data_IF_674618868139
#
_entry.id   IF_674618868139
#
_cell.length_a   1.000
_cell.length_b   1.000
_cell.length_c   1.000
_cell.angle_alpha   90.00
_cell.angle_beta   90.00
_cell.angle_gamma   90.00
#
_symmetry.space_group_name_H-M   'P 1'
#
loop_
_entity.id
_entity.type
_entity.pdbx_description
1 polymer ?
#
# COMPACT_ATOMS: atom_id res chain seq x y z
N UNK A 1 35.42 1.78 -10.81
CA UNK A 1 34.15 1.94 -10.02
C UNK A 1 33.67 0.41 -9.68
N UNK A 2 33.66 0.82 -8.12
CA UNK A 2 33.36 -0.82 -7.34
C UNK A 2 31.96 -0.60 -7.12
N UNK A 3 31.22 -1.95 -7.32
CA UNK A 3 29.66 -2.45 -7.15
C UNK A 3 29.42 -1.79 -5.52
N UNK A 4 28.42 -1.08 -5.63
CA UNK A 4 28.32 -0.78 -4.36
C UNK A 4 27.11 -1.81 -3.58
N UNK A 5 27.48 -2.00 -2.70
CA UNK A 5 26.38 -3.22 -1.82
C UNK A 5 24.56 -2.55 -1.66
N UNK A 6 24.07 -3.61 -2.57
CA UNK A 6 22.65 -3.31 -2.53
C UNK A 6 21.67 -3.85 -1.69
N UNK A 7 20.77 -3.74 -0.78
CA UNK A 7 20.10 -4.58 -0.05
C UNK A 7 19.09 -5.45 -0.55
N UNK A 8 19.58 -6.51 -0.14
CA UNK A 8 18.43 -7.48 -0.66
C UNK A 8 17.03 -8.18 0.20
N UNK A 9 16.96 -7.13 1.40
CA UNK A 9 15.59 -7.54 2.16
C UNK A 9 16.18 -6.06 3.34
N UNK A 10 15.43 -5.87 3.53
CA UNK A 10 14.87 -4.41 4.79
C UNK A 10 13.97 -5.12 5.89
N UNK A 11 14.98 -4.88 7.03
CA UNK A 11 14.34 -5.12 8.63
C UNK A 11 13.98 -4.09 9.19
N UNK A 12 12.01 -4.81 8.88
CA UNK A 12 10.97 -3.41 9.59
C UNK A 12 10.44 -3.88 11.12
N UNK A 13 10.67 -2.93 11.86
CA UNK A 13 10.49 -3.34 13.32
C UNK A 13 8.55 -2.52 13.93
N UNK A 14 7.96 -3.27 13.82
CA UNK A 14 6.56 -2.40 14.24
C UNK A 14 6.39 -2.00 15.24
N UNK A 15 5.76 -0.56 14.93
CA UNK A 15 5.86 0.37 16.56
C UNK A 15 4.68 -0.19 17.54
N UNK A 16 3.79 -0.91 16.84
CA UNK A 16 2.67 -1.65 18.00
C UNK A 16 3.56 -2.85 18.87
N UNK A 17 2.88 -1.93 20.30
CA UNK A 17 3.16 -2.49 21.65
C UNK A 17 2.25 -4.04 21.30
N UNK A 18 2.75 -4.95 21.65
CA UNK A 18 2.01 -6.42 21.84
C UNK A 18 2.00 -6.62 23.14
N UNK A 19 0.48 -6.73 23.46
CA UNK A 19 0.60 -7.37 25.15
C UNK A 19 0.44 -8.75 25.54
N UNK A 20 0.32 -9.54 24.11
CA UNK A 20 0.45 -10.92 23.61
C UNK A 20 0.84 -11.39 22.44
N UNK A 21 1.12 -13.02 23.08
CA UNK A 21 1.55 -13.88 21.06
C UNK A 21 0.29 -13.22 20.84
N UNK A 22 -0.66 -13.84 21.34
CA UNK A 22 -2.21 -13.52 20.41
C UNK A 22 -2.10 -12.44 19.96
N UNK A 23 -1.93 -11.03 20.00
CA UNK A 23 -2.19 -9.98 19.37
C UNK A 23 -1.11 -9.92 18.06
N UNK A 24 0.27 -10.21 18.55
CA UNK A 24 0.86 -10.79 17.14
C UNK A 24 0.45 -11.11 16.27
N UNK A 25 0.26 -12.46 16.36
CA UNK A 25 -0.82 -13.47 15.24
C UNK A 25 -1.76 -13.06 14.63
N UNK A 26 -2.70 -12.20 15.68
CA UNK A 26 -3.66 -11.56 14.89
C UNK A 26 -3.14 -10.12 13.67
N UNK A 27 -2.08 -9.82 14.06
CA UNK A 27 -1.38 -8.71 12.96
C UNK A 27 -1.11 -9.66 11.66
N UNK A 28 -0.11 -10.41 12.24
CA UNK A 28 0.63 -11.77 10.88
C UNK A 28 -0.49 -12.66 10.39
N UNK A 29 -2.10 -12.48 10.83
CA UNK A 29 -2.91 -13.04 9.71
C UNK A 29 -3.33 -12.00 8.85
N UNK A 30 -3.43 -10.68 9.62
CA UNK A 30 -4.25 -9.80 8.43
C UNK A 30 -3.22 -9.61 7.31
N UNK A 31 -2.02 -10.00 7.57
CA UNK A 31 -1.08 -9.77 6.61
C UNK A 31 -1.18 -11.02 5.56
N UNK A 32 -1.51 -11.73 5.91
CA UNK A 32 -1.40 -13.69 5.36
C UNK A 32 -2.68 -13.56 4.27
N UNK A 33 -3.69 -12.60 4.47
CA UNK A 33 -5.06 -11.91 3.85
C UNK A 33 -4.23 -11.22 2.46
N UNK A 34 -3.45 -10.51 2.46
CA UNK A 34 -2.90 -9.86 1.05
C UNK A 34 -2.07 -11.26 0.45
N UNK A 35 -1.17 -12.02 0.89
CA UNK A 35 -0.91 -13.39 0.57
C UNK A 35 -1.77 -14.26 -0.35
N UNK A 36 -2.67 -14.52 0.00
CA UNK A 36 -3.91 -15.03 -0.25
C UNK A 36 -4.37 -14.24 -1.60
N UNK A 37 -4.80 -13.15 -1.73
CA UNK A 37 -5.29 -12.26 -2.58
C UNK A 37 -3.87 -11.53 -4.03
N UNK A 38 -3.19 -11.45 -3.06
CA UNK A 38 -2.20 -11.04 -4.65
C UNK A 38 -0.69 -11.81 -5.02
N UNK A 39 -0.82 -11.77 -6.23
CA UNK A 39 0.29 -12.61 -6.65
C UNK A 39 1.50 -12.14 -5.78
N UNK A 40 2.07 -12.83 -6.23
CA UNK A 40 3.85 -12.38 -5.48
C UNK A 40 4.57 -11.17 -6.18
N UNK A 41 4.17 -10.86 -7.57
CA UNK A 41 4.75 -9.78 -8.46
C UNK A 41 4.07 -8.81 -7.88
N UNK A 42 2.29 -8.88 -6.98
CA UNK A 42 1.72 -7.12 -6.57
C UNK A 42 2.51 -6.64 -5.29
N UNK A 43 3.14 -7.29 -4.44
CA UNK A 43 4.12 -7.08 -3.09
C UNK A 43 5.53 -7.60 -3.09
N UNK A 44 5.72 -6.67 -2.02
CA UNK A 44 7.10 -6.86 -1.69
C UNK A 44 7.23 -8.08 -0.59
N UNK A 45 7.79 -9.25 -0.95
CA UNK A 45 7.64 -10.70 0.17
C UNK A 45 8.14 -10.53 1.47
N UNK A 46 7.69 -10.44 2.41
CA UNK A 46 7.80 -10.71 3.84
C UNK A 46 7.67 -12.02 4.47
N UNK A 47 8.92 -12.12 5.43
CA UNK A 47 9.00 -13.09 6.58
C UNK A 47 8.46 -12.50 7.73
N UNK A 48 7.40 -12.46 8.60
CA UNK A 48 7.39 -12.35 10.09
C UNK A 48 7.85 -13.16 11.07
N UNK A 49 8.37 -12.38 12.05
CA UNK A 49 9.24 -12.78 13.47
C UNK A 49 8.61 -12.23 14.48
N UNK A 50 8.85 -12.96 15.98
CA UNK A 50 8.65 -12.50 16.88
C UNK A 50 9.57 -12.33 17.48
N UNK A 51 10.01 -11.56 18.15
CA UNK A 51 10.76 -11.13 19.08
C UNK A 51 10.98 -10.78 20.73
N UNK A 52 11.29 -11.51 21.45
CA UNK A 52 11.61 -11.30 23.14
C UNK A 52 12.78 -10.41 23.10
N UNK A 53 12.54 -9.21 23.43
CA UNK A 53 13.17 -7.82 23.73
C UNK A 53 12.99 -7.37 24.98
N UNK A 54 14.32 -7.36 25.49
CA UNK A 54 14.56 -6.61 27.10
C UNK A 54 15.42 -5.69 26.99
N UNK A 55 15.00 -4.75 27.92
CA UNK A 55 15.33 -2.91 28.12
C UNK A 55 15.78 -2.54 29.83
N UNK A 56 16.60 -2.98 29.98
CA UNK A 56 17.07 -3.17 31.67
C UNK A 56 16.35 -3.94 31.62
N UNK A 57 15.06 -3.78 33.06
CA UNK A 57 14.14 -4.54 33.19
C UNK A 57 12.77 -5.32 32.80
N UNK A 58 12.70 -4.73 32.04
CA UNK A 58 11.66 -4.40 30.82
C UNK A 58 11.92 -5.33 29.80
N UNK A 59 10.52 -5.96 29.89
CA UNK A 59 10.17 -7.47 28.47
C UNK A 59 9.47 -6.72 27.95
N UNK A 60 8.94 -6.91 26.27
CA UNK A 60 8.47 -6.88 25.72
C UNK A 60 8.17 -7.68 24.33
N UNK A 61 7.31 -7.98 23.78
CA UNK A 61 7.25 -8.89 22.27
C UNK A 61 7.60 -7.71 21.47
N UNK A 62 8.57 -7.79 20.40
CA UNK A 62 8.35 -6.82 18.97
C UNK A 62 7.66 -7.98 17.73
N UNK A 63 7.06 -7.25 17.30
CA UNK A 63 7.40 -7.75 15.81
C UNK A 63 7.93 -7.44 14.79
N UNK A 64 8.62 -8.22 14.11
CA UNK A 64 9.50 -7.56 12.96
C UNK A 64 9.40 -8.60 11.63
N UNK A 65 9.84 -7.89 10.74
CA UNK A 65 9.83 -8.69 9.04
C UNK A 65 10.71 -8.15 8.38
N UNK A 66 11.00 -8.86 8.20
CA UNK A 66 12.31 -8.86 6.65
C UNK A 66 11.64 -8.92 5.46
N UNK A 67 11.48 -7.70 4.69
CA UNK A 67 10.94 -7.50 3.44
C UNK A 67 12.18 -7.59 2.52
N UNK A 68 11.37 -8.36 1.42
CA UNK A 68 12.44 -7.74 -0.20
C UNK A 68 12.22 -6.27 0.05
N UNK A 69 13.68 -6.39 -0.85
CA UNK A 69 14.05 -4.90 -1.05
C UNK A 69 13.43 -4.64 -2.46
N UNK A 70 12.80 -3.64 -2.81
CA UNK A 70 12.10 -3.67 -4.18
C UNK A 70 12.97 -2.10 -4.88
N UNK A 71 13.94 -2.45 -5.76
CA UNK A 71 14.38 -1.12 -6.41
C UNK A 71 13.36 -0.81 -7.29
N UNK A 72 13.46 0.47 -6.71
CA UNK A 72 12.08 1.36 -7.93
C UNK A 72 12.23 2.31 -7.29
N UNK A 73 10.80 3.05 -7.70
CA UNK A 73 10.23 4.98 -7.71
C UNK A 73 9.51 4.62 -6.82
N UNK A 74 9.20 4.98 -6.25
CA UNK A 74 7.40 5.47 -5.61
C UNK A 74 6.27 6.03 -6.36
N UNK A 75 5.15 5.24 -6.81
CA UNK A 75 4.17 5.52 -7.73
C UNK A 75 3.58 6.56 -6.34
N UNK A 76 3.24 7.85 -6.75
CA UNK A 76 2.60 8.82 -6.05
C UNK A 76 1.56 8.96 -6.31
N UNK A 77 0.49 9.23 -5.93
CA UNK A 77 -1.12 9.00 -6.20
C UNK A 77 -1.12 10.09 -6.35
N UNK A 78 -0.84 11.40 -5.46
CA UNK A 78 -0.94 12.77 -5.34
C UNK A 78 -0.50 13.70 -5.94
N UNK A 79 0.70 13.36 -7.10
CA UNK A 79 1.61 13.92 -7.92
C UNK A 79 0.81 14.38 -9.26
N UNK A 80 0.21 16.01 -9.16
CA UNK A 80 -0.22 16.04 -10.67
C UNK A 80 1.03 15.53 -11.92
N UNK A 81 2.04 15.48 -11.83
CA UNK A 81 3.12 14.61 -13.08
C UNK A 81 3.43 13.24 -12.38
N UNK A 82 2.11 12.53 -12.07
CA UNK A 82 2.66 10.72 -11.49
C UNK A 82 2.68 10.10 -12.92
N UNK A 83 2.39 10.54 -14.12
CA UNK A 83 2.50 9.55 -15.27
C UNK A 83 4.07 10.38 -15.82
N UNK A 84 4.11 11.65 -15.87
CA UNK A 84 5.83 11.58 -16.78
C UNK A 84 6.78 11.07 -15.32
N UNK A 85 6.58 10.79 -14.48
CA UNK A 85 7.58 10.13 -13.79
C UNK A 85 8.00 8.91 -14.26
N UNK A 86 6.84 8.19 -14.39
CA UNK A 86 6.62 6.79 -14.62
C UNK A 86 7.11 6.55 -16.33
N UNK A 87 6.76 7.97 -17.17
CA UNK A 87 7.68 7.92 -18.46
C UNK A 87 9.17 8.00 -17.99
N UNK A 88 9.87 8.75 -17.13
CA UNK A 88 10.84 8.97 -17.09
C UNK A 88 11.50 7.93 -16.25
N UNK A 89 11.04 7.24 -15.13
CA UNK A 89 11.72 5.31 -14.88
C UNK A 89 12.03 4.54 -16.34
N UNK A 90 10.92 5.13 -17.17
CA UNK A 90 10.93 3.95 -18.33
C UNK A 90 12.00 4.57 -19.53
N UNK A 91 12.30 5.53 -19.31
CA UNK A 91 13.44 6.18 -20.18
C UNK A 91 14.34 5.15 -20.67
N UNK A 92 14.70 4.97 -21.54
CA UNK A 92 15.95 4.45 -21.31
C UNK A 92 16.04 2.52 -21.36
N UNK A 93 14.79 2.20 -20.92
CA UNK A 93 14.00 0.77 -21.22
C UNK A 93 13.90 0.57 -22.55
N UNK A 94 13.61 -1.14 -22.73
CA UNK A 94 13.00 -1.56 -24.11
C UNK A 94 11.92 -1.19 -24.78
N UNK A 95 11.70 -0.86 -25.92
CA UNK A 95 10.41 -0.26 -26.31
C UNK A 95 9.37 -1.31 -26.17
N UNK A 96 8.20 -0.70 -25.54
CA UNK A 96 7.02 -1.03 -25.02
C UNK A 96 7.08 -0.79 -23.49
N UNK A 97 8.24 -0.59 -22.68
CA UNK A 97 8.49 -0.53 -21.21
C UNK A 97 7.05 -0.24 -20.53
N UNK A 98 7.10 0.93 -21.44
CA UNK A 98 6.02 1.96 -20.43
C UNK A 98 4.48 1.25 -20.71
N UNK A 99 3.76 0.77 -22.05
CA UNK A 99 2.74 0.06 -21.80
C UNK A 99 3.06 -1.08 -20.70
N UNK A 100 3.68 -2.05 -20.92
CA UNK A 100 3.98 -2.77 -19.74
C UNK A 100 3.58 -2.47 -18.52
N UNK A 101 4.26 -1.42 -18.07
CA UNK A 101 4.13 -0.75 -16.63
C UNK A 101 3.17 -0.54 -16.79
N UNK A 102 2.03 0.57 -17.74
CA UNK A 102 0.71 0.55 -17.37
C UNK A 102 0.22 -0.04 -17.28
N UNK A 103 0.10 -1.44 -18.40
CA UNK A 103 -0.81 -3.01 -17.76
C UNK A 103 -0.67 -3.37 -16.81
N UNK A 104 0.76 -3.14 -15.84
CA UNK A 104 1.12 -3.89 -14.68
C UNK A 104 0.45 -2.97 -13.48
N UNK A 105 0.50 -1.69 -13.98
CA UNK A 105 -0.52 -0.62 -12.58
C UNK A 105 -1.92 -0.71 -12.82
N UNK A 106 -1.74 -1.26 -14.06
CA UNK A 106 -3.61 -1.43 -14.69
C UNK A 106 -3.98 -2.72 -13.50
N UNK A 107 -3.15 -3.44 -13.66
CA UNK A 107 -3.46 -5.35 -13.32
C UNK A 107 -3.28 -5.33 -11.64
N UNK A 108 -2.33 -4.12 -11.07
CA UNK A 108 -2.16 -4.51 -9.70
C UNK A 108 -3.46 -3.65 -9.33
N UNK A 109 -4.10 -2.64 -9.77
CA UNK A 109 -5.29 -1.85 -9.15
C UNK A 109 -6.39 -3.13 -9.24
N UNK A 110 -6.99 -3.67 -10.35
CA UNK A 110 -7.56 -4.65 -10.18
C UNK A 110 -7.63 -5.33 -9.12
N UNK A 111 -6.38 -5.83 -8.86
CA UNK A 111 -6.51 -7.17 -7.96
C UNK A 111 -6.92 -6.31 -6.54
N UNK A 112 -6.17 -4.65 -6.29
CA UNK A 112 -6.29 -4.55 -5.16
C UNK A 112 -7.82 -4.27 -4.94
N UNK A 113 -8.59 -4.02 -6.03
CA UNK A 113 -10.25 -3.64 -5.58
C UNK A 113 -10.65 -5.26 -5.80
N UNK A 114 -10.53 -6.12 -6.57
CA UNK A 114 -10.61 -7.40 -6.02
C UNK A 114 -10.64 -7.83 -4.38
N UNK A 115 -9.05 -7.68 -4.00
CA UNK A 115 -9.36 -8.11 -2.97
C UNK A 115 -9.82 -7.41 -1.67
N UNK A 116 -9.86 -5.76 -2.29
CA UNK A 116 -10.47 -5.31 -1.06
C UNK A 116 -11.99 -5.60 -0.70
N UNK A 117 -13.07 -6.12 -2.23
CA UNK A 117 -14.34 -6.41 -2.30
C UNK A 117 -14.55 -7.79 -1.67
N UNK A 118 -13.75 -8.68 -1.87
CA UNK A 118 -13.84 -10.39 -1.32
C UNK A 118 -13.78 -10.94 0.23
N UNK A 119 -12.25 -9.49 0.74
CA UNK A 119 -12.00 -9.92 1.88
C UNK A 119 -12.20 -8.56 3.00
N UNK A 120 -12.74 -7.43 2.49
CA UNK A 120 -13.02 -6.19 3.13
C UNK A 120 -11.65 -5.90 3.58
N UNK A 121 -10.45 -5.71 3.23
CA UNK A 121 -9.61 -5.65 3.42
C UNK A 121 -8.72 -4.10 2.84
N UNK A 122 -8.35 -3.27 3.23
CA UNK A 122 -7.81 -2.24 2.51
C UNK A 122 -6.57 -1.92 2.80
N UNK A 123 -5.69 -2.24 2.07
CA UNK A 123 -4.23 -1.66 1.98
C UNK A 123 -3.81 -0.68 1.96
N UNK A 124 -3.05 -0.16 3.21
CA UNK A 124 -2.87 1.36 2.93
C UNK A 124 -1.62 1.46 1.57
N UNK A 125 -2.88 2.83 0.55
CA UNK A 125 -1.64 2.97 -0.69
C UNK A 125 -1.65 4.33 -0.49
N UNK A 126 -1.76 5.30 0.60
CA UNK A 126 -2.49 7.04 0.35
C UNK A 126 -0.67 7.06 0.88
N UNK A 127 0.46 6.54 1.38
CA UNK A 127 1.44 6.21 1.58
C UNK A 127 2.35 6.71 0.67
N UNK A 128 3.17 7.65 0.57
CA UNK A 128 3.99 7.41 -0.30
C UNK A 128 5.14 6.66 0.15
N UNK A 129 5.61 6.46 -1.40
CA UNK A 129 6.56 4.60 -1.27
C UNK A 129 5.71 3.73 -0.82
N UNK A 130 4.50 3.44 -0.65
CA UNK A 130 3.94 2.27 -0.12
C UNK A 130 3.69 1.38 -1.40
N UNK A 131 3.61 2.31 -2.58
CA UNK A 131 3.34 1.48 -4.19
C UNK A 131 4.54 1.87 -4.79
N UNK A 132 5.50 0.91 -5.02
CA UNK A 132 6.91 0.81 -5.92
C UNK A 132 6.95 0.44 -7.54
N UNK A 133 7.19 0.99 -8.26
CA UNK A 133 7.22 0.76 -9.84
C UNK A 133 8.85 0.62 -9.82
N UNK A 134 9.29 -0.35 -10.37
CA UNK A 134 10.49 -1.12 -10.63
C UNK A 134 10.73 -0.52 -12.10
N UNK A 135 12.13 -0.72 -12.46
CA UNK A 135 12.63 0.13 -13.74
C UNK A 135 12.50 -1.42 -15.13
N UNK A 136 11.97 -2.22 -14.60
CA UNK A 136 11.28 -3.58 -15.54
C UNK A 136 9.68 -3.41 -15.61
N UNK A 137 9.24 -2.36 -14.82
CA UNK A 137 7.56 -1.73 -14.94
C UNK A 137 6.36 -2.88 -13.76
N UNK A 138 7.40 -3.42 -13.12
CA UNK A 138 7.01 -4.60 -11.87
C UNK A 138 6.16 -2.96 -10.59
N UNK A 139 5.05 -3.47 -10.53
CA UNK A 139 4.44 -2.63 -9.49
C UNK A 139 4.03 -4.07 -7.97
N UNK A 140 4.61 -3.23 -7.04
CA UNK A 140 4.74 -3.97 -6.04
C UNK A 140 4.16 -3.03 -4.67
N UNK A 141 2.93 -3.51 -3.96
CA UNK A 141 3.08 -3.12 -2.36
C UNK A 141 3.73 -2.97 -1.54
N UNK A 142 4.66 -2.30 -1.20
CA UNK A 142 5.63 -2.24 0.00
C UNK A 142 5.47 -2.25 1.15
N UNK A 143 4.42 -1.32 1.68
CA UNK A 143 4.24 -1.07 3.51
C UNK A 143 2.62 -2.46 3.55
N UNK A 144 3.13 -2.89 3.57
CA UNK A 144 2.29 -4.72 3.35
C UNK A 144 1.56 -4.66 5.03
N UNK A 145 1.96 -4.55 5.90
CA UNK A 145 1.59 -4.17 6.91
C UNK A 145 0.30 -2.95 7.98
N UNK A 146 0.10 -2.02 6.81
CA UNK A 146 -0.96 -1.02 7.25
C UNK A 146 -2.33 -1.82 6.71
N UNK A 147 -2.82 -2.40 6.87
CA UNK A 147 -4.18 -2.93 6.45
C UNK A 147 -5.71 -2.03 7.56
N UNK A 148 -6.21 -1.45 6.92
CA UNK A 148 -7.50 -1.21 7.47
C UNK A 148 -8.75 -2.10 7.10
N UNK A 149 -10.16 -2.08 7.98
CA UNK A 149 -11.24 -2.87 7.49
C UNK A 149 -12.00 -1.85 6.64
N UNK A 150 -12.80 -2.43 6.12
CA UNK A 150 -13.70 -2.27 4.87
C UNK A 150 -14.94 -1.25 5.99
N UNK A 151 -15.36 -0.32 6.16
CA UNK A 151 -16.56 -0.05 6.99
C UNK A 151 -17.22 0.72 6.06
N UNK A 152 -18.20 0.39 5.55
CA UNK A 152 -19.27 1.14 5.07
C UNK A 152 -20.56 1.87 5.50
N UNK A 153 -20.19 2.62 6.37
CA UNK A 153 -21.02 3.98 7.37
C UNK A 153 -20.54 5.02 7.24
N UNK A 154 -21.31 5.79 8.32
CA UNK A 154 -21.06 7.09 8.38
C UNK A 154 -19.68 7.71 8.76
N UNK A 155 -19.41 6.33 9.15
CA UNK A 155 -18.30 6.61 10.08
C UNK A 155 -16.61 6.92 9.46
N UNK A 156 -15.59 7.78 9.93
CA UNK A 156 -14.84 7.72 9.32
C UNK A 156 -13.61 7.27 10.20
N UNK A 157 -13.24 5.72 9.79
CA UNK A 157 -12.05 5.25 10.67
C UNK A 157 -10.78 6.02 10.69
N UNK A 158 -10.16 6.65 11.83
CA UNK A 158 -8.57 6.83 11.76
C UNK A 158 -7.89 5.94 12.38
N UNK A 159 -6.47 6.05 11.52
CA UNK A 159 -5.40 5.49 12.54
C UNK A 159 -5.03 5.93 13.78
N UNK A 160 -3.95 5.23 14.67
CA UNK A 160 -3.00 5.60 15.65
C UNK A 160 -2.60 7.27 16.11
N UNK A 161 -2.44 7.91 14.24
CA UNK A 161 -2.27 9.31 14.30
C UNK A 161 -3.13 10.14 13.91
N UNK A 162 -4.60 9.90 13.73
CA UNK A 162 -5.73 10.67 13.20
C UNK A 162 -5.74 10.69 11.90
N UNK A 163 -5.10 9.80 10.93
CA UNK A 163 -5.71 10.00 9.54
C UNK A 163 -6.32 9.06 8.97
N UNK A 164 -7.32 9.28 7.97
CA UNK A 164 -8.40 8.48 7.84
C UNK A 164 -7.68 7.59 6.60
N UNK A 165 -7.05 6.78 6.78
CA UNK A 165 -5.72 5.61 5.86
C UNK A 165 -7.26 4.66 4.98
N UNK A 166 -8.18 4.37 5.19
CA UNK A 166 -9.10 3.84 4.11
C UNK A 166 -9.80 4.66 3.39
N UNK A 167 -10.06 5.80 3.80
CA UNK A 167 -10.85 6.85 2.47
C UNK A 167 -9.40 6.99 1.77
N UNK A 168 -8.38 7.35 2.45
CA UNK A 168 -7.45 7.98 1.35
C UNK A 168 -6.51 6.84 0.40
N UNK A 169 -6.55 5.75 0.99
CA UNK A 169 -6.48 4.76 0.04
C UNK A 169 -7.05 4.26 -0.98
N UNK A 170 -8.43 4.51 -0.88
CA UNK A 170 -9.74 4.58 -1.96
C UNK A 170 -9.38 5.44 -2.51
N UNK A 171 -8.97 6.97 -2.73
CA UNK A 171 -9.18 8.07 -2.99
C UNK A 171 -7.81 7.73 -3.87
N UNK A 172 -6.25 7.25 -3.40
CA UNK A 172 -5.46 6.85 -4.00
C UNK A 172 -5.63 5.84 -5.31
N UNK A 173 -5.97 5.10 -5.14
CA UNK A 173 -6.57 3.88 -6.22
C UNK A 173 -7.27 4.83 -7.52
N UNK A 174 -8.19 5.67 -6.55
CA UNK A 174 -8.80 6.32 -8.21
C UNK A 174 -7.85 7.33 -8.21
N UNK A 175 -7.06 8.05 -8.08
CA UNK A 175 -6.36 9.19 -8.30
C UNK A 175 -5.65 8.42 -9.33
N UNK A 176 -5.20 6.83 -9.10
CA UNK A 176 -3.82 5.77 -10.22
C UNK A 176 -4.66 5.67 -11.10
N UNK A 177 -6.00 5.46 -11.08
CA UNK A 177 -6.79 5.09 -11.82
C UNK A 177 -7.01 6.63 -12.89
N UNK A 178 -7.14 7.28 -12.56
CA UNK A 178 -7.58 8.73 -13.52
C UNK A 178 -6.87 9.10 -14.12
N UNK A 179 -5.49 9.67 -13.28
CA UNK A 179 -4.64 10.51 -13.67
C UNK A 179 -3.45 9.54 -14.46
N UNK A 180 -3.04 8.68 -13.97
CA UNK A 180 -2.03 7.40 -14.56
C UNK A 180 -2.19 7.10 -15.34
N UNK A 181 -3.52 5.88 -15.30
CA UNK A 181 -4.30 4.53 -16.49
C UNK A 181 -4.95 5.62 -17.18
N UNK A 182 -5.84 7.31 -17.37
CA UNK A 182 -6.89 7.57 -17.95
C UNK A 182 -8.06 7.29 -18.21
N UNK A 183 -8.19 6.23 -17.04
CA UNK A 183 -9.50 5.46 -17.50
C UNK A 183 -10.53 6.73 -16.71
N UNK A 184 -11.80 6.43 -16.89
CA UNK A 184 -13.17 7.66 -16.66
C UNK A 184 -13.69 7.12 -15.48
N UNK A 185 -14.09 8.06 -14.00
CA UNK A 185 -15.06 7.27 -13.12
C UNK A 185 -16.09 6.63 -13.71
N UNK A 186 -15.48 5.46 -13.46
CA UNK A 186 -16.72 3.97 -13.36
C UNK A 186 -17.80 4.64 -12.45
N UNK A 187 -18.94 4.87 -12.78
CA UNK A 187 -20.16 5.35 -12.01
C UNK A 187 -20.75 4.26 -11.40
N UNK A 188 -20.70 2.83 -11.64
CA UNK A 188 -21.46 1.58 -11.54
C UNK A 188 -20.11 0.78 -9.91
N UNK A 189 -18.86 1.64 -9.68
CA UNK A 189 -17.96 1.14 -9.03
C UNK A 189 -18.66 1.67 -7.68
N UNK A 190 -18.90 0.55 -6.70
CA UNK A 190 -20.02 0.88 -5.57
C UNK A 190 -18.53 1.33 -4.52
N UNK A 191 -17.28 0.92 -4.54
CA UNK A 191 -16.22 1.85 -3.31
C UNK A 191 -16.81 3.21 -4.03
N UNK A 192 -15.88 3.54 -4.99
CA UNK A 192 -15.97 4.90 -5.69
C UNK A 192 -17.03 5.91 -5.23
N UNK A 193 -18.54 5.41 -5.69
CA UNK A 193 -19.66 5.66 -5.28
C UNK A 193 -19.52 6.43 -3.94
N UNK A 194 -19.54 5.24 -2.65
CA UNK A 194 -19.05 5.73 -1.07
C UNK A 194 -17.85 6.32 -0.76
N UNK A 195 -16.93 6.26 -1.31
CA UNK A 195 -16.17 6.96 -0.65
C UNK A 195 -15.32 8.22 -1.29
N UNK A 196 -15.75 8.36 -2.06
CA UNK A 196 -15.95 9.26 -3.06
C UNK A 196 -17.11 10.45 -3.26
N UNK A 197 -18.13 10.31 -2.50
CA UNK A 197 -19.06 10.97 -2.00
C UNK A 197 -18.78 12.29 -1.77
N UNK A 198 -19.23 13.06 -1.77
CA UNK A 198 -18.80 14.85 -2.34
C UNK A 198 -18.44 15.13 -0.41
N UNK A 199 -19.71 14.51 0.57
CA UNK A 199 -19.67 15.14 1.71
C UNK A 199 -19.13 14.20 2.73
N UNK A 200 -18.61 13.14 2.60
CA UNK A 200 -17.70 12.26 2.58
C UNK A 200 -16.21 13.15 2.63
N UNK A 201 -16.03 13.16 1.19
CA UNK A 201 -14.94 13.76 1.24
C UNK A 201 -14.42 14.96 1.39
N UNK A 202 -15.34 15.90 2.71
CA UNK A 202 -14.98 16.92 2.90
C UNK A 202 -14.77 17.09 4.58
N UNK A 203 -15.30 15.72 5.28
CA UNK A 203 -15.16 15.03 6.43
C UNK A 203 -13.98 14.82 6.65
N UNK A 204 -13.50 13.78 5.79
CA UNK A 204 -12.25 13.47 5.18
C UNK A 204 -11.12 14.25 5.44
N UNK A 205 -11.22 15.29 4.49
CA UNK A 205 -10.54 16.47 4.50
C UNK A 205 -10.18 17.47 5.59
N UNK A 206 -11.40 17.91 6.38
CA UNK A 206 -11.00 18.46 7.48
C UNK A 206 -10.96 17.81 8.71
N UNK A 207 -10.63 16.13 8.87
CA UNK A 207 -9.32 15.61 9.84
C UNK A 207 -8.04 15.76 9.25
N UNK A 208 -8.00 15.47 7.94
CA UNK A 208 -6.36 16.14 7.55
C UNK A 208 -5.51 17.33 7.68
N UNK A 209 -6.52 18.08 8.14
CA UNK A 209 -6.11 19.12 9.04
C UNK A 209 -6.02 19.40 10.49
N UNK A 210 -6.39 18.77 11.07
CA UNK A 210 -6.73 18.67 12.91
C UNK A 210 -5.53 18.59 13.44
#
# INVERSE_FOLDING_TARGET
MFPVAQPIVMLRIFKNKFSSRRAVQKEIDDYKILQQWLSKSHYAVSSEFMVDYTRGRKKSILLCGLQEYVRGEAVDPWHENALMKIEGIMKGAHDGALNTALENLASFVNCIKNLIMKTGAIPDLAGVGNVIITPLGIVKLVDINNISRLTMDHHIPIDDKGYPVSDKSIQALFQIETQILGRSRDAVDTLYRFFLDQQRMKEVRELETS
#
